data_IF_633517936779
#
_entry.id   IF_633517936779
#
_cell.length_a   1.000
_cell.length_b   1.000
_cell.length_c   1.000
_cell.angle_alpha   90.00
_cell.angle_beta   90.00
_cell.angle_gamma   90.00
#
_symmetry.space_group_name_H-M   'P 1'
#
loop_
_entity.id
_entity.type
_entity.pdbx_description
1 polymer ?
#
# COMPACT_ATOMS: atom_id res chain seq x y z
N UNK A 1 -66.56 51.41 22.62
CA UNK A 1 -65.69 50.19 22.84
C UNK A 1 -65.21 50.65 21.57
N UNK A 2 -64.01 51.37 20.73
CA UNK A 2 -63.43 52.00 19.68
C UNK A 2 -61.76 52.64 20.21
N UNK A 3 -61.05 51.65 19.57
CA UNK A 3 -59.65 51.40 19.91
C UNK A 3 -58.58 52.49 19.75
N UNK A 4 -57.90 52.44 21.11
CA UNK A 4 -56.30 53.31 20.71
C UNK A 4 -55.24 52.59 20.01
N UNK A 5 -55.75 52.89 18.73
CA UNK A 5 -54.21 52.11 18.12
C UNK A 5 -53.23 52.95 18.22
N UNK A 6 -51.92 52.40 18.58
CA UNK A 6 -50.83 52.92 19.58
C UNK A 6 -49.79 53.52 17.74
N UNK A 7 -49.71 54.45 17.58
CA UNK A 7 -49.11 55.09 16.28
C UNK A 7 -47.39 55.07 16.63
N UNK A 8 -46.90 54.30 15.61
CA UNK A 8 -45.71 53.21 15.37
C UNK A 8 -45.32 55.27 14.90
N UNK A 9 -44.50 55.34 15.70
CA UNK A 9 -43.52 56.72 15.12
C UNK A 9 -42.89 56.31 13.48
N UNK A 10 -43.23 57.22 12.90
CA UNK A 10 -42.73 56.92 11.50
C UNK A 10 -41.10 56.42 11.15
N UNK A 11 -40.56 57.13 12.18
CA UNK A 11 -38.97 56.56 12.40
C UNK A 11 -38.40 54.94 12.43
N UNK A 12 -39.79 54.59 13.62
CA UNK A 12 -39.31 53.17 13.52
C UNK A 12 -39.30 52.27 12.09
N UNK A 13 -40.29 52.61 11.22
CA UNK A 13 -40.53 52.15 9.91
C UNK A 13 -39.08 52.41 8.99
N UNK A 14 -39.09 53.37 9.49
CA UNK A 14 -37.53 53.74 8.57
C UNK A 14 -36.38 52.94 8.99
N UNK A 15 -36.13 53.05 10.46
CA UNK A 15 -35.38 52.02 10.58
C UNK A 15 -35.61 50.51 10.18
N UNK A 16 -36.81 50.53 10.39
CA UNK A 16 -36.65 48.45 10.30
C UNK A 16 -36.51 48.55 8.44
N UNK A 17 -36.71 49.54 7.59
CA UNK A 17 -36.85 49.73 6.56
C UNK A 17 -35.23 49.72 5.68
N UNK A 18 -34.64 49.90 6.19
CA UNK A 18 -33.30 50.10 6.51
C UNK A 18 -32.12 48.90 6.81
N UNK A 19 -32.98 47.92 8.15
CA UNK A 19 -32.04 46.71 8.99
C UNK A 19 -33.09 45.74 7.38
N UNK A 20 -33.83 46.00 6.97
CA UNK A 20 -34.06 45.00 6.03
C UNK A 20 -33.27 45.16 4.56
N UNK A 21 -33.20 46.42 4.35
CA UNK A 21 -31.98 46.70 3.43
C UNK A 21 -30.53 46.18 3.37
N UNK A 22 -30.22 46.61 4.51
CA UNK A 22 -29.20 46.15 5.11
C UNK A 22 -28.73 44.29 4.83
N UNK A 23 -29.83 43.59 5.54
CA UNK A 23 -30.03 42.29 5.75
C UNK A 23 -29.88 41.60 3.93
N UNK A 24 -30.71 42.03 3.26
CA UNK A 24 -30.60 41.63 1.40
C UNK A 24 -29.59 42.12 1.01
N UNK A 25 -29.07 43.27 0.93
CA UNK A 25 -27.11 43.73 0.63
C UNK A 25 -25.81 42.70 0.92
N UNK A 26 -26.20 42.69 2.47
CA UNK A 26 -25.67 41.79 3.27
C UNK A 26 -25.55 39.96 2.35
N UNK A 27 -26.89 39.63 2.83
CA UNK A 27 -27.31 38.36 1.65
C UNK A 27 -26.65 38.05 0.11
N UNK A 28 -27.03 39.32 -0.61
CA UNK A 28 -26.89 39.51 -2.26
C UNK A 28 -25.33 39.52 -2.15
N UNK A 29 -24.47 40.21 -1.14
CA UNK A 29 -22.97 39.92 -1.59
C UNK A 29 -22.65 38.62 -0.84
N UNK A 30 -22.99 37.75 0.02
CA UNK A 30 -22.58 36.55 0.55
C UNK A 30 -22.94 35.57 -0.79
N UNK A 31 -24.01 35.79 -1.45
CA UNK A 31 -24.08 35.11 -2.61
C UNK A 31 -23.44 35.26 -3.65
N UNK A 32 -23.06 36.39 -4.27
CA UNK A 32 -22.46 36.80 -5.68
C UNK A 32 -20.80 36.26 -4.91
N UNK A 33 -20.45 36.55 -3.47
CA UNK A 33 -19.12 36.17 -3.46
C UNK A 33 -18.70 34.59 -2.98
N UNK A 34 -19.60 34.12 -2.83
CA UNK A 34 -19.60 31.98 -2.82
C UNK A 34 -20.22 32.07 -4.37
N UNK A 35 -20.87 32.64 -5.20
CA UNK A 35 -20.95 32.34 -6.57
C UNK A 35 -19.49 32.19 -7.19
N UNK A 36 -18.51 33.67 -6.94
CA UNK A 36 -17.82 33.95 -7.52
C UNK A 36 -16.51 33.30 -7.34
N UNK A 37 -16.53 32.65 -5.98
CA UNK A 37 -15.78 31.34 -5.34
C UNK A 37 -15.27 30.09 -5.68
N UNK A 38 -16.74 29.41 -5.89
CA UNK A 38 -17.23 28.66 -6.93
C UNK A 38 -17.08 28.63 -8.29
N UNK A 39 -17.06 29.37 -8.93
CA UNK A 39 -16.88 29.71 -10.36
C UNK A 39 -15.43 28.80 -11.03
N UNK A 40 -15.73 28.28 -11.75
CA UNK A 40 -14.22 27.51 -12.41
C UNK A 40 -13.39 28.29 -12.42
N UNK A 41 -13.69 29.48 -12.84
CA UNK A 41 -12.49 29.85 -13.72
C UNK A 41 -11.90 30.96 -12.61
N UNK A 42 -12.86 30.97 -11.24
CA UNK A 42 -12.05 32.01 -10.53
C UNK A 42 -10.98 31.84 -10.03
N UNK A 43 -10.78 30.69 -9.48
CA UNK A 43 -9.43 30.10 -8.73
C UNK A 43 -8.96 28.32 -9.27
N UNK A 44 -8.32 28.86 -10.50
CA UNK A 44 -7.54 27.49 -10.67
C UNK A 44 -6.79 26.71 -10.04
N UNK A 45 -6.52 25.44 -9.74
CA UNK A 45 -5.56 24.53 -9.35
C UNK A 45 -4.23 24.94 -10.29
N UNK A 46 -3.74 25.79 -9.35
CA UNK A 46 -2.08 26.71 -10.26
C UNK A 46 -0.78 25.57 -9.70
N UNK A 47 -1.01 24.95 -8.09
CA UNK A 47 0.53 24.62 -7.40
C UNK A 47 0.20 23.32 -6.58
N UNK A 48 0.78 22.27 -7.09
CA UNK A 48 0.71 20.85 -6.51
C UNK A 48 2.09 20.90 -5.72
N UNK A 49 1.95 20.20 -4.56
CA UNK A 49 3.05 19.71 -3.26
C UNK A 49 3.17 18.63 -3.33
N UNK A 50 3.73 17.84 -3.99
CA UNK A 50 4.21 16.27 -3.45
C UNK A 50 5.07 16.17 -2.96
N UNK A 51 4.78 15.40 -1.10
CA UNK A 51 5.56 14.95 -0.49
C UNK A 51 5.54 13.60 -0.31
N UNK A 52 6.44 13.07 0.09
CA UNK A 52 6.80 11.96 0.69
C UNK A 52 8.33 11.16 -0.18
N UNK A 53 8.91 10.20 0.69
CA UNK A 53 9.64 9.12 -0.06
C UNK A 53 9.08 7.84 -1.04
N UNK A 54 9.23 8.70 -2.19
CA UNK A 54 8.93 8.40 -3.51
C UNK A 54 10.44 7.47 -4.36
N UNK A 55 10.25 6.49 -4.92
CA UNK A 55 10.71 6.10 -5.76
C UNK A 55 10.16 5.56 -7.49
N UNK A 56 9.28 4.87 -7.35
CA UNK A 56 8.37 4.94 -8.36
C UNK A 56 6.62 6.04 -9.12
N UNK A 57 6.71 6.45 -8.27
CA UNK A 57 5.39 7.83 -7.78
C UNK A 57 6.25 9.12 -8.36
N UNK A 58 6.07 9.45 -9.79
CA UNK A 58 6.44 10.71 -10.28
C UNK A 58 5.57 11.90 -9.98
N UNK A 59 6.12 12.88 -10.25
CA UNK A 59 4.68 13.99 -10.30
C UNK A 59 4.03 13.84 -11.66
N UNK A 60 4.54 13.30 -12.78
CA UNK A 60 3.65 13.66 -14.13
C UNK A 60 2.66 12.26 -13.58
N UNK A 61 2.44 11.00 -12.98
CA UNK A 61 1.76 9.99 -12.79
C UNK A 61 0.42 11.07 -11.96
N UNK A 62 0.49 11.92 -11.00
CA UNK A 62 -0.02 13.04 -10.13
C UNK A 62 -0.85 13.90 -10.66
N UNK A 63 -0.41 14.30 -11.92
CA UNK A 63 -0.82 15.28 -12.74
C UNK A 63 -1.75 14.90 -13.79
N UNK A 64 -1.04 13.90 -13.95
CA UNK A 64 -2.30 12.89 -15.28
C UNK A 64 -3.64 12.35 -14.52
N UNK A 65 -3.54 12.26 -13.27
CA UNK A 65 -4.99 11.59 -12.38
C UNK A 65 -5.65 12.89 -12.17
N UNK A 66 -4.82 14.41 -11.90
CA UNK A 66 -5.46 15.67 -11.71
C UNK A 66 -6.37 15.91 -13.32
N UNK A 67 -5.66 15.58 -14.02
CA UNK A 67 -5.87 16.28 -15.53
C UNK A 67 -6.93 15.46 -16.41
N UNK A 68 -7.12 14.10 -15.62
CA UNK A 68 -8.47 13.35 -15.92
C UNK A 68 -9.82 13.81 -15.33
N UNK A 69 -9.74 14.49 -14.15
CA UNK A 69 -10.68 15.60 -13.72
C UNK A 69 -11.48 16.63 -14.22
N UNK A 70 -11.99 16.49 -15.86
CA UNK A 70 -12.44 17.53 -16.63
C UNK A 70 -13.47 17.92 -16.01
N UNK A 71 -13.20 19.30 -16.03
CA UNK A 71 -13.63 20.55 -15.71
C UNK A 71 -13.92 20.79 -14.21
N UNK A 72 -13.55 20.21 -13.12
CA UNK A 72 -13.97 20.38 -12.04
C UNK A 72 -12.19 21.18 -11.22
N UNK A 73 -11.17 21.28 -11.81
CA UNK A 73 -10.03 22.20 -11.47
C UNK A 73 -10.28 23.57 -10.31
N UNK A 74 -11.48 23.44 -9.72
CA UNK A 74 -11.40 24.62 -8.91
C UNK A 74 -11.36 24.04 -7.33
N UNK A 75 -10.54 25.09 -6.83
CA UNK A 75 -9.57 24.82 -5.45
C UNK A 75 -11.11 24.18 -4.64
N UNK A 76 -12.33 25.16 -4.57
CA UNK A 76 -13.06 25.26 -3.59
C UNK A 76 -14.23 23.82 -4.12
N UNK A 77 -14.19 23.76 -5.20
CA UNK A 77 -15.99 22.86 -5.86
C UNK A 77 -14.49 21.14 -6.36
N UNK A 78 -13.38 20.92 -6.42
CA UNK A 78 -12.51 20.01 -6.33
C UNK A 78 -12.95 18.97 -5.41
N UNK A 79 -13.15 17.14 -5.57
CA UNK A 79 -13.58 16.97 -5.10
C UNK A 79 -12.34 15.45 -4.61
N UNK A 80 -11.47 16.17 -3.27
CA UNK A 80 -10.61 15.42 -2.99
C UNK A 80 -10.58 13.77 -2.77
N UNK A 81 -11.73 13.39 -2.41
CA UNK A 81 -12.04 11.64 -2.42
C UNK A 81 -11.69 11.08 -3.90
N UNK A 82 -11.97 11.74 -4.53
CA UNK A 82 -12.68 11.19 -6.08
C UNK A 82 -10.84 10.38 -6.18
N UNK A 83 -10.08 11.81 -6.12
CA UNK A 83 -8.70 12.19 -6.36
C UNK A 83 -7.45 11.50 -5.84
N UNK A 84 -8.39 11.07 -4.16
CA UNK A 84 -7.61 10.26 -3.08
C UNK A 84 -7.78 8.65 -4.11
N UNK A 85 -8.92 8.39 -4.10
CA UNK A 85 -9.29 7.23 -4.90
C UNK A 85 -8.35 6.92 -5.96
N UNK A 86 -8.21 7.58 -6.93
CA UNK A 86 -7.61 6.82 -8.50
C UNK A 86 -6.05 7.31 -7.60
N UNK A 87 -5.70 7.97 -7.12
CA UNK A 87 -4.14 7.84 -6.69
C UNK A 87 -4.18 6.23 -5.92
N UNK A 88 -4.46 6.30 -5.28
CA UNK A 88 -4.36 4.48 -4.17
C UNK A 88 -4.97 3.78 -5.28
N UNK A 89 -5.44 3.54 -6.44
CA UNK A 89 -5.45 2.95 -7.56
C UNK A 89 -4.90 2.44 -7.90
N UNK A 90 -3.92 3.13 -8.14
CA UNK A 90 -2.00 2.78 -9.00
C UNK A 90 -1.43 2.09 -8.04
N UNK A 91 -0.74 0.80 -8.61
CA UNK A 91 -0.40 -0.07 -8.11
C UNK A 91 0.63 0.14 -7.01
N UNK A 92 1.80 1.05 -7.06
CA UNK A 92 2.78 1.36 -6.51
C UNK A 92 2.26 2.44 -5.35
N UNK A 93 1.19 2.93 -5.13
CA UNK A 93 0.69 3.81 -3.96
C UNK A 93 -0.20 3.04 -3.28
N UNK A 94 0.27 3.01 -1.97
CA UNK A 94 0.26 2.77 -0.50
C UNK A 94 -1.26 3.03 0.04
N UNK A 95 -1.25 4.48 0.07
CA UNK A 95 -2.16 5.47 0.42
C UNK A 95 -1.75 6.77 0.04
N UNK A 96 -2.39 7.48 0.14
CA UNK A 96 -2.48 9.03 -0.33
C UNK A 96 -3.21 10.09 0.53
N UNK A 97 -2.86 11.04 0.70
CA UNK A 97 -3.65 12.09 1.60
C UNK A 97 -3.33 13.23 1.34
N UNK A 98 -4.45 13.99 0.53
CA UNK A 98 -4.81 15.23 -0.04
C UNK A 98 -5.24 16.18 1.04
N UNK A 99 -4.49 17.36 0.66
CA UNK A 99 -5.12 18.43 1.61
C UNK A 99 -5.23 19.74 0.87
N UNK A 100 -6.30 20.38 0.89
CA UNK A 100 -6.25 21.53 0.07
C UNK A 100 -5.47 22.65 1.39
N UNK A 101 -4.33 23.44 0.27
CA UNK A 101 -3.92 24.48 1.03
C UNK A 101 -3.96 25.81 0.05
N UNK A 102 -4.78 26.83 0.93
CA UNK A 102 -5.76 28.35 0.74
C UNK A 102 -4.05 29.04 0.37
N UNK A 103 -4.12 29.71 -1.01
CA UNK A 103 -5.23 29.88 -1.78
C UNK A 103 -5.81 28.90 -3.09
N UNK A 104 -4.54 28.19 -3.59
CA UNK A 104 -4.90 27.76 -4.69
C UNK A 104 -3.91 26.38 -4.96
N UNK A 105 -3.47 25.87 -3.39
CA UNK A 105 -2.63 25.04 -3.54
C UNK A 105 -3.20 23.21 -3.20
N UNK A 106 -2.70 22.30 -3.74
CA UNK A 106 -2.95 20.97 -3.35
C UNK A 106 -2.02 20.42 -2.25
N UNK A 107 -1.60 20.03 -1.72
CA UNK A 107 -0.70 19.43 -0.90
C UNK A 107 -1.14 17.67 -0.86
N UNK A 108 0.14 17.11 -1.41
CA UNK A 108 -0.30 15.86 -1.80
C UNK A 108 0.90 14.75 -1.05
N UNK A 109 0.25 13.98 -0.18
CA UNK A 109 1.39 13.14 0.57
C UNK A 109 1.45 11.59 -0.17
N UNK A 110 2.16 10.81 -0.78
CA UNK A 110 2.07 9.60 -1.49
C UNK A 110 2.95 8.94 -0.46
N UNK A 111 2.54 7.98 0.20
CA UNK A 111 3.01 6.69 0.62
C UNK A 111 3.20 5.49 -0.65
N UNK A 112 4.33 5.55 -0.70
CA UNK A 112 4.67 4.38 -1.77
C UNK A 112 4.57 2.67 -1.03
N UNK A 113 4.22 1.83 -1.90
CA UNK A 113 4.21 0.52 -1.64
C UNK A 113 5.58 -0.36 -1.31
N UNK A 114 5.84 -0.98 -0.37
CA UNK A 114 7.00 -1.82 0.18
C UNK A 114 7.13 -2.65 -0.05
N UNK A 115 7.48 -3.29 -1.22
CA UNK A 115 7.36 -5.07 -1.67
C UNK A 115 8.72 -5.50 -1.01
N UNK A 116 8.23 -6.79 -0.43
CA UNK A 116 9.14 -7.50 0.31
C UNK A 116 9.44 -9.03 -0.67
N UNK A 117 8.40 -9.66 -1.79
CA UNK A 117 8.29 -10.41 -1.80
C UNK A 117 7.71 -10.44 -3.38
N UNK A 118 7.89 -11.22 -4.69
CA UNK A 118 7.23 -11.61 -5.80
C UNK A 118 5.93 -12.66 -5.32
N UNK A 119 4.91 -12.90 -5.30
CA UNK A 119 3.52 -13.39 -5.42
C UNK A 119 3.38 -14.41 -6.25
N UNK A 120 3.70 -15.75 -6.52
CA UNK A 120 3.04 -16.77 -7.31
C UNK A 120 3.63 -16.45 -8.73
N UNK A 121 5.06 -15.38 -8.75
CA UNK A 121 5.00 -15.32 -9.99
C UNK A 121 4.15 -14.43 -10.83
N UNK A 122 2.67 -13.92 -10.61
CA UNK A 122 2.03 -12.89 -10.77
C UNK A 122 2.01 -11.47 -10.72
N UNK A 123 2.01 -11.49 -9.34
CA UNK A 123 2.25 -10.29 -8.70
C UNK A 123 3.26 -9.92 -7.76
N UNK A 124 3.34 -8.68 -6.99
CA UNK A 124 3.96 -8.46 -5.88
C UNK A 124 3.49 -8.87 -4.64
N UNK A 125 4.23 -8.40 -3.24
CA UNK A 125 3.83 -8.66 -1.78
C UNK A 125 4.34 -7.87 -1.27
N UNK A 126 3.58 -6.73 -0.62
CA UNK A 126 4.02 -5.67 0.39
C UNK A 126 4.13 -6.13 1.42
N UNK A 127 4.72 -5.35 2.26
CA UNK A 127 5.49 -5.31 3.99
C UNK A 127 3.96 -6.30 4.85
N UNK A 128 2.74 -5.78 4.68
CA UNK A 128 1.36 -6.47 5.29
C UNK A 128 1.26 -7.16 4.68
N UNK A 129 1.69 -7.95 3.71
CA UNK A 129 1.30 -9.15 3.16
C UNK A 129 -0.26 -8.77 2.13
N UNK A 130 -0.76 -7.57 1.69
CA UNK A 130 -1.27 -7.50 0.63
C UNK A 130 -0.64 -7.53 -0.98
N UNK A 131 -1.39 -8.25 -1.92
CA UNK A 131 -1.33 -8.33 -3.18
C UNK A 131 -1.62 -6.99 -3.82
N UNK A 132 0.10 -7.06 -4.41
CA UNK A 132 0.11 -5.66 -5.14
C UNK A 132 -0.39 -6.13 -7.19
N UNK A 133 -0.94 -5.63 -7.84
CA UNK A 133 -1.53 -6.39 -9.20
C UNK A 133 -0.08 -5.90 -9.97
N UNK A 134 1.38 -6.20 -10.02
CA UNK A 134 2.04 -6.01 -10.76
C UNK A 134 2.79 -7.42 -11.04
N UNK A 135 3.39 -7.55 -12.19
CA UNK A 135 3.60 -8.34 -12.84
C UNK A 135 5.43 -8.63 -12.43
N UNK A 136 6.13 -8.85 -11.59
CA UNK A 136 7.39 -8.77 -11.00
C UNK A 136 8.05 -8.85 -12.22
N UNK A 137 9.33 -8.25 -12.19
CA UNK A 137 10.20 -8.14 -13.49
C UNK A 137 11.44 -9.23 -13.20
N UNK A 138 12.33 -9.25 -14.35
CA UNK A 138 13.13 -10.17 -13.64
C UNK A 138 14.47 -9.80 -13.39
N UNK A 139 14.83 -8.37 -13.36
CA UNK A 139 15.45 -7.44 -12.33
C UNK A 139 15.16 -7.63 -11.43
N UNK A 140 14.11 -7.91 -10.92
CA UNK A 140 13.74 -7.16 -9.62
C UNK A 140 13.89 -8.77 -8.55
N UNK A 141 14.98 -8.38 -7.69
CA UNK A 141 16.09 -9.40 -6.96
C UNK A 141 14.64 -9.85 -5.41
N UNK A 142 13.47 -9.96 -5.50
CA UNK A 142 12.56 -10.60 -4.88
C UNK A 142 12.66 -11.83 -4.25
N UNK A 143 12.42 -11.98 -2.98
CA UNK A 143 12.20 -13.40 -2.43
C UNK A 143 11.25 -13.99 -3.26
N UNK A 144 10.63 -15.31 -3.91
CA UNK A 144 9.69 -15.40 -4.48
C UNK A 144 8.42 -16.73 -3.42
N UNK A 145 7.44 -16.13 -3.20
CA UNK A 145 6.77 -16.49 -1.96
C UNK A 145 5.09 -17.11 -3.21
N UNK A 146 4.57 -18.06 -2.61
CA UNK A 146 3.87 -19.23 -3.08
C UNK A 146 2.89 -19.51 -2.28
N UNK A 147 1.63 -19.17 -2.61
CA UNK A 147 0.26 -20.02 -1.50
C UNK A 147 -1.38 -19.39 -2.55
N UNK A 148 -2.32 -19.88 -1.74
CA UNK A 148 -3.20 -19.39 -2.06
C UNK A 148 -3.56 -17.75 -1.34
N UNK A 149 -4.30 -16.93 -2.39
CA UNK A 149 -4.09 -15.14 -2.20
C UNK A 149 -4.86 -15.10 -0.54
N UNK A 150 -5.57 -15.95 0.04
CA UNK A 150 -5.90 -15.74 1.11
C UNK A 150 -4.96 -15.68 2.09
N UNK A 151 -3.81 -16.65 2.33
CA UNK A 151 -2.91 -17.11 3.10
C UNK A 151 -1.69 -15.83 2.85
N UNK A 152 -1.49 -15.48 1.84
CA UNK A 152 -0.31 -14.36 1.75
C UNK A 152 0.05 -13.34 2.98
N UNK A 153 -0.67 -13.35 3.98
CA UNK A 153 -0.28 -12.48 5.00
C UNK A 153 0.37 -14.04 6.11
N UNK A 154 -0.33 -14.56 6.37
CA UNK A 154 0.83 -16.20 6.67
C UNK A 154 1.95 -16.76 6.28
N UNK A 155 2.27 -16.71 4.60
CA UNK A 155 2.93 -16.95 4.07
C UNK A 155 3.87 -16.05 4.03
N UNK A 156 4.10 -14.18 4.41
CA UNK A 156 4.80 -13.28 4.40
C UNK A 156 5.51 -14.09 5.53
N UNK A 157 4.62 -14.07 6.68
CA UNK A 157 4.77 -13.96 8.24
C UNK A 157 5.99 -15.06 8.54
N UNK A 158 5.76 -16.07 7.73
CA UNK A 158 6.64 -17.15 8.10
C UNK A 158 7.39 -17.31 7.13
N UNK A 159 7.38 -16.40 6.55
CA UNK A 159 8.73 -16.11 5.49
C UNK A 159 10.04 -15.18 6.41
N UNK A 160 9.35 -14.53 6.99
CA UNK A 160 10.14 -13.21 7.73
C UNK A 160 10.75 -13.64 9.15
N UNK A 161 10.09 -14.64 9.58
CA UNK A 161 10.18 -15.56 10.70
C UNK A 161 11.40 -16.68 10.56
N UNK A 162 11.55 -17.08 9.43
CA UNK A 162 12.18 -18.25 9.15
C UNK A 162 13.74 -17.66 8.05
N UNK A 163 13.57 -16.64 7.50
CA UNK A 163 14.65 -15.58 7.34
C UNK A 163 15.38 -14.99 8.32
N UNK A 164 14.71 -14.04 9.55
CA UNK A 164 15.48 -14.31 10.53
C UNK A 164 16.03 -15.10 11.59
N UNK A 165 15.69 -16.32 11.34
CA UNK A 165 16.83 -17.54 11.86
C UNK A 165 17.74 -18.19 10.91
N UNK A 166 17.55 -18.28 9.89
CA UNK A 166 18.40 -17.88 8.67
C UNK A 166 19.48 -17.42 8.76
N UNK A 167 19.06 -16.08 8.44
CA UNK A 167 20.16 -14.67 8.24
C UNK A 167 21.64 -14.82 8.79
N UNK A 168 21.31 -15.31 10.53
CA UNK A 168 22.76 -15.12 11.25
C UNK A 168 23.40 -15.86 10.52
N UNK A 169 23.53 -17.20 10.29
CA UNK A 169 24.37 -18.47 9.57
C UNK A 169 24.35 -18.17 8.00
N UNK A 170 24.32 -17.07 6.93
CA UNK A 170 24.69 -16.42 6.24
C UNK A 170 23.54 -17.04 4.93
N UNK A 171 22.37 -18.47 5.25
CA UNK A 171 21.79 -18.94 4.49
C UNK A 171 20.83 -18.14 4.22
N UNK A 172 20.49 -18.14 2.57
CA UNK A 172 19.11 -17.45 1.93
C UNK A 172 18.68 -17.91 1.69
N UNK A 173 17.02 -17.34 2.15
CA UNK A 173 15.90 -17.90 0.82
C UNK A 173 15.56 -17.54 -0.31
N UNK A 174 15.55 -18.30 -1.50
CA UNK A 174 15.59 -18.35 -2.84
C UNK A 174 13.52 -18.10 -2.83
N UNK A 175 13.13 -18.89 -2.29
CA UNK A 175 11.55 -19.38 -2.15
C UNK A 175 10.91 -20.14 -1.19
N UNK A 176 9.88 -19.46 -0.55
CA UNK A 176 9.06 -20.17 -0.02
C UNK A 176 7.56 -20.37 -0.46
N UNK A 177 7.04 -22.03 -0.53
CA UNK A 177 6.02 -22.13 -0.80
C UNK A 177 5.33 -23.11 0.48
N UNK A 178 3.76 -22.33 -0.03
CA UNK A 178 2.95 -23.21 1.35
C UNK A 178 2.04 -23.65 0.04
N UNK A 179 1.60 -25.27 0.45
CA UNK A 179 0.41 -25.77 0.05
C UNK A 179 -1.47 -25.49 0.39
N UNK A 180 -2.19 -25.96 0.04
CA UNK A 180 -3.61 -26.01 0.78
C UNK A 180 -3.19 -26.27 1.36
N UNK A 181 -2.55 -27.17 2.34
CA UNK A 181 -2.52 -27.93 3.76
C UNK A 181 -1.21 -27.62 4.76
N UNK A 182 -1.28 -25.89 4.20
CA UNK A 182 -0.42 -24.96 5.01
C UNK A 182 0.89 -25.87 4.84
N UNK A 183 1.28 -26.89 4.28
CA UNK A 183 3.14 -27.61 4.11
C UNK A 183 3.66 -26.91 3.42
N UNK A 184 4.44 -26.28 3.85
CA UNK A 184 5.66 -25.34 3.92
C UNK A 184 6.62 -26.22 2.90
N UNK A 185 7.20 -25.56 2.00
CA UNK A 185 8.92 -26.31 1.23
C UNK A 185 9.65 -24.67 1.27
N UNK A 186 10.64 -24.63 1.76
CA UNK A 186 12.15 -23.30 1.57
C UNK A 186 12.98 -23.98 0.88
N UNK A 187 13.44 -22.93 -0.74
CA UNK A 187 14.58 -23.43 -1.49
C UNK A 187 15.25 -22.42 -0.95
N UNK A 188 16.58 -22.57 -0.18
CA UNK A 188 17.96 -21.81 -0.13
C UNK A 188 18.56 -21.75 -1.77
N UNK A 189 19.01 -20.34 -1.90
CA UNK A 189 19.63 -19.37 -2.77
C UNK A 189 21.07 -20.45 -3.31
N UNK A 190 21.56 -20.94 -2.48
CA UNK A 190 22.42 -22.03 -2.63
C UNK A 190 21.92 -23.80 -3.61
N UNK A 191 20.23 -23.71 -3.86
CA UNK A 191 19.55 -24.86 -4.63
C UNK A 191 19.27 -26.00 -3.65
N UNK A 192 19.23 -25.74 -2.27
CA UNK A 192 19.05 -27.33 -1.60
C UNK A 192 17.63 -26.85 -1.11
N UNK A 193 16.47 -27.55 -0.94
CA UNK A 193 15.09 -27.79 -0.92
C UNK A 193 14.82 -28.37 0.86
N UNK A 194 14.27 -27.62 1.59
CA UNK A 194 13.91 -27.67 2.82
C UNK A 194 12.56 -28.22 3.11
N UNK A 195 12.28 -29.13 3.33
CA UNK A 195 11.10 -29.43 3.52
C UNK A 195 10.64 -29.63 4.71
N UNK A 196 9.58 -28.55 5.22
CA UNK A 196 9.45 -28.21 6.61
C UNK A 196 7.97 -28.96 7.01
N UNK A 197 6.89 -29.20 5.92
CA UNK A 197 5.81 -29.64 6.66
C UNK A 197 4.55 -28.45 6.86
N UNK A 198 3.54 -29.04 7.55
CA UNK A 198 2.72 -28.41 7.80
C UNK A 198 2.87 -27.65 9.39
N UNK A 199 4.16 -28.42 10.40
CA UNK A 199 3.95 -27.72 11.22
C UNK A 199 5.28 -27.51 12.37
N UNK A 200 5.35 -26.92 13.13
CA UNK A 200 6.95 -27.10 13.82
C UNK A 200 7.88 -26.28 13.05
N UNK A 201 7.29 -25.34 12.17
CA UNK A 201 8.49 -24.99 11.07
C UNK A 201 9.82 -24.03 11.25
N UNK A 202 9.65 -23.41 12.62
CA UNK A 202 10.63 -23.02 12.90
C UNK A 202 11.61 -23.76 13.74
N UNK A 203 10.99 -24.95 15.02
CA UNK A 203 11.77 -25.81 15.38
C UNK A 203 12.42 -26.84 14.27
N UNK A 204 11.89 -26.81 12.92
CA UNK A 204 12.59 -27.68 12.03
C UNK A 204 13.82 -26.96 11.38
N UNK A 205 13.64 -25.95 11.01
CA UNK A 205 14.92 -24.98 10.70
C UNK A 205 15.91 -24.96 11.82
N UNK A 206 16.02 -24.41 12.95
CA UNK A 206 16.49 -24.67 14.44
C UNK A 206 17.38 -25.96 14.27
N UNK A 207 16.94 -27.25 13.60
CA UNK A 207 16.75 -28.40 13.88
C UNK A 207 18.24 -28.75 12.54
N UNK A 208 17.40 -28.09 11.59
CA UNK A 208 18.39 -27.59 10.29
C UNK A 208 19.81 -27.26 10.60
N UNK A 209 19.47 -25.89 10.95
CA UNK A 209 20.51 -25.21 11.27
C UNK A 209 21.97 -25.82 12.21
N UNK A 210 21.34 -26.85 13.07
CA UNK A 210 21.69 -27.45 14.41
C UNK A 210 22.63 -28.63 13.60
N UNK A 211 22.24 -29.54 12.94
CA UNK A 211 22.46 -30.33 12.18
C UNK A 211 23.32 -30.39 11.01
N UNK A 212 23.17 -29.15 10.06
CA UNK A 212 23.91 -29.32 8.80
C UNK A 212 25.14 -28.85 8.65
N UNK A 213 25.44 -28.27 9.73
CA UNK A 213 27.27 -27.63 9.19
C UNK A 213 27.71 -28.55 9.46
N UNK A 214 27.42 -30.05 10.43
CA UNK A 214 28.27 -31.19 10.53
C UNK A 214 28.36 -32.21 9.48
N UNK A 215 26.85 -32.33 8.89
CA UNK A 215 26.98 -33.03 7.28
C UNK A 215 27.63 -31.91 5.85
N UNK A 216 27.67 -30.66 5.80
CA UNK A 216 28.73 -30.25 5.10
C UNK A 216 30.03 -30.11 5.30
N UNK A 217 30.34 -30.79 6.44
CA UNK A 217 31.61 -31.29 6.74
C UNK A 217 32.17 -32.73 6.13
N UNK A 218 31.20 -33.53 6.18
CA UNK A 218 31.50 -35.21 5.83
C UNK A 218 31.47 -35.09 4.21
N UNK A 219 30.04 -34.23 3.65
CA UNK A 219 29.99 -34.33 2.56
C UNK A 219 29.85 -33.11 1.57
N UNK A 220 29.82 -33.70 0.28
CA UNK A 220 30.01 -32.27 -0.59
C UNK A 220 28.71 -31.47 -1.04
N UNK A 221 28.40 -30.15 -0.49
CA UNK A 221 27.08 -30.13 -0.47
C UNK A 221 26.46 -29.74 -1.82
N UNK A 222 27.36 -29.32 -2.80
CA UNK A 222 26.64 -29.44 -4.32
C UNK A 222 26.09 -30.93 -4.67
N UNK A 223 25.82 -31.38 -4.14
CA UNK A 223 25.78 -32.69 -4.17
C UNK A 223 24.08 -33.33 -3.44
N UNK A 224 23.66 -32.31 -2.76
CA UNK A 224 22.64 -32.45 -1.56
C UNK A 224 21.56 -31.55 -2.66
N UNK A 225 20.44 -32.30 -2.59
CA UNK A 225 19.26 -32.13 -3.70
C UNK A 225 18.28 -31.24 -2.46
N UNK A 226 17.82 -32.37 -1.45
CA UNK A 226 16.98 -31.66 -0.42
C UNK A 226 17.29 -32.33 1.03
N UNK A 227 16.49 -31.41 1.64
CA UNK A 227 16.83 -32.08 3.55
C UNK A 227 15.14 -32.01 3.79
N UNK A 228 14.92 -33.72 4.42
CA UNK A 228 13.55 -33.64 4.29
C UNK A 228 13.35 -33.45 6.21
N UNK A 229 12.58 -32.38 6.34
CA UNK A 229 13.17 -31.98 7.99
C UNK A 229 11.40 -32.46 8.66
N UNK A 230 10.24 -33.28 8.11
CA UNK A 230 9.21 -33.47 8.64
C UNK A 230 8.69 -34.31 9.48
N UNK A 231 10.53 -35.24 10.24
CA UNK A 231 10.42 -36.15 11.21
C UNK A 231 10.87 -34.85 12.69
N UNK A 232 10.17 -35.96 13.46
CA UNK A 232 10.59 -35.33 14.90
C UNK A 232 12.07 -34.93 15.43
N UNK A 233 12.58 -35.96 15.08
CA UNK A 233 13.78 -36.38 15.62
C UNK A 233 15.23 -36.45 14.69
N UNK A 234 14.59 -36.69 13.70
CA UNK A 234 15.66 -36.47 12.77
C UNK A 234 15.51 -35.82 11.52
N UNK A 235 16.52 -35.77 10.05
CA UNK A 235 16.37 -35.36 8.95
C UNK A 235 16.87 -36.45 7.82
N UNK A 236 16.20 -36.63 6.70
CA UNK A 236 16.80 -37.32 5.79
C UNK A 236 17.33 -36.60 4.78
N UNK A 237 18.31 -37.10 3.71
CA UNK A 237 19.02 -36.38 2.59
C UNK A 237 18.61 -37.01 1.70
N UNK A 238 18.06 -36.44 0.60
CA UNK A 238 18.21 -36.46 -1.06
C UNK A 238 19.36 -35.73 -1.52
N UNK A 239 20.30 -36.67 -2.43
CA UNK A 239 21.19 -36.82 -2.83
C UNK A 239 20.60 -36.56 -4.54
N UNK A 240 21.46 -35.28 -5.30
CA UNK A 240 20.90 -34.94 -6.70
C UNK A 240 21.60 -36.57 -7.31
N UNK A 241 21.00 -37.08 -8.49
CA UNK A 241 21.10 -38.04 -9.04
C UNK A 241 22.12 -37.58 -10.28
N UNK A 242 23.41 -38.46 -10.21
CA UNK A 242 24.11 -38.13 -11.53
C UNK A 242 23.60 -38.28 -12.47
N UNK A 243 23.05 -37.02 -13.29
CA UNK A 243 22.90 -37.27 -14.75
C UNK A 243 24.37 -37.33 -15.28
N UNK A 244 24.87 -38.60 -15.31
CA UNK A 244 25.92 -39.05 -16.47
C UNK A 244 25.31 -40.19 -17.03
N UNK A 245 24.82 -40.21 -18.23
CA UNK A 245 24.50 -40.73 -19.02
C UNK A 245 24.56 -39.85 -20.43
#
# INVERSE_FOLDING_TARGET
MLHKLKQVKISKWISFFIFVVLIYAVQSTFFKLKNWLTDEQSLPLTSLILTGERLHITEQVVTDVLVEQENRLNFFTVEIAEIQKKLEDKPWVYSASIRKHWPDTLKIHIVEQTILASWNQKALLNRFGEIVDVVPSEKDHYVALYGEDEKSEEVLNTYVQLNQLLKPSQYRIASLSSDKRNSSELVLKNGITLKLGKEQKLERIQLFLKAFPRIAKKYEIKTVDYIDLRYDTGLAIGWKKDTAK
#
